data_IF_501635990587
#
_entry.id   IF_501635990587
#
_cell.length_a   1.000
_cell.length_b   1.000
_cell.length_c   1.000
_cell.angle_alpha   90.00
_cell.angle_beta   90.00
_cell.angle_gamma   90.00
#
_symmetry.space_group_name_H-M   'P 1'
#
loop_
_entity.id
_entity.type
_entity.pdbx_description
1 polymer ?
#
# COMPACT_ATOMS: atom_id res chain seq x y z
N UNK A 1 76.84 -6.59 20.13
CA UNK A 1 75.13 -5.90 19.89
C UNK A 1 74.19 -6.44 19.56
N UNK A 2 73.99 -7.46 19.90
CA UNK A 2 73.51 -8.06 21.65
C UNK A 2 71.89 -8.19 21.33
N UNK A 3 71.20 -9.01 21.42
CA UNK A 3 70.81 -10.10 22.52
C UNK A 3 69.97 -10.29 23.49
N UNK A 4 68.76 -10.46 23.75
CA UNK A 4 68.66 -12.04 24.28
C UNK A 4 67.67 -12.38 24.68
N UNK A 5 66.57 -13.47 24.59
CA UNK A 5 65.88 -14.27 24.89
C UNK A 5 65.81 -14.41 26.66
N UNK A 6 64.86 -14.48 27.06
CA UNK A 6 64.62 -14.91 28.36
C UNK A 6 63.93 -14.18 29.61
N UNK A 7 62.94 -14.39 30.51
CA UNK A 7 62.76 -15.84 31.01
C UNK A 7 61.43 -15.12 31.94
N UNK A 8 60.01 -16.40 32.31
CA UNK A 8 59.55 -16.66 33.26
C UNK A 8 58.88 -15.86 34.34
N UNK A 9 58.04 -15.02 34.95
CA UNK A 9 57.51 -15.87 36.24
C UNK A 9 56.28 -15.35 36.54
N UNK A 10 54.92 -16.00 37.25
CA UNK A 10 53.73 -15.53 37.56
C UNK A 10 53.12 -14.99 38.56
N UNK A 11 52.36 -14.52 39.15
CA UNK A 11 51.70 -14.45 40.30
C UNK A 11 50.30 -13.79 39.72
N UNK A 12 49.28 -14.28 40.02
CA UNK A 12 47.75 -13.76 39.90
C UNK A 12 47.28 -13.70 41.27
N UNK A 13 47.06 -11.96 41.24
CA UNK A 13 45.61 -11.62 42.57
C UNK A 13 44.74 -11.69 41.94
N UNK A 14 43.80 -12.29 42.88
CA UNK A 14 42.07 -12.17 42.54
C UNK A 14 42.01 -10.57 42.81
N UNK A 15 41.21 -9.75 41.58
CA UNK A 15 40.73 -8.54 41.52
C UNK A 15 39.46 -8.57 41.76
N UNK A 16 38.54 -8.51 42.75
CA UNK A 16 37.24 -8.03 43.24
C UNK A 16 36.78 -7.29 42.32
N UNK A 17 36.05 -7.56 41.35
CA UNK A 17 35.02 -6.65 40.20
C UNK A 17 33.94 -6.31 41.19
N UNK A 18 33.94 -5.06 41.28
CA UNK A 18 33.01 -3.56 41.92
C UNK A 18 32.13 -3.92 40.67
N UNK A 19 30.58 -3.97 41.21
CA UNK A 19 29.35 -4.53 40.27
C UNK A 19 28.62 -2.49 41.05
N UNK A 20 29.36 -1.87 39.88
CA UNK A 20 28.39 -0.76 39.81
C UNK A 20 27.14 -0.73 39.63
N UNK A 21 26.31 -0.43 40.43
CA UNK A 21 24.56 -0.07 39.77
C UNK A 21 24.61 1.57 39.10
N UNK A 22 24.88 1.42 37.61
CA UNK A 22 24.40 2.48 36.78
C UNK A 22 22.82 2.76 36.97
N UNK A 23 22.22 3.97 38.10
CA UNK A 23 20.52 4.08 37.43
C UNK A 23 20.92 4.73 36.11
N UNK A 24 20.21 4.03 35.49
CA UNK A 24 19.97 5.22 33.98
C UNK A 24 18.65 6.15 34.27
N UNK A 25 19.33 7.25 34.06
CA UNK A 25 18.32 8.79 34.53
C UNK A 25 17.31 8.22 33.20
N UNK A 26 16.46 8.06 33.16
CA UNK A 26 15.22 8.00 31.97
C UNK A 26 15.01 8.99 31.91
N UNK A 27 15.22 10.20 30.49
CA UNK A 27 14.89 11.38 30.33
C UNK A 27 13.12 11.91 30.19
N UNK A 28 12.58 12.52 31.11
CA UNK A 28 11.50 12.63 30.96
C UNK A 28 10.74 12.86 29.77
N UNK A 29 11.83 13.69 28.49
CA UNK A 29 10.94 13.51 27.32
C UNK A 29 10.62 11.68 27.29
N UNK A 30 11.70 10.87 27.20
CA UNK A 30 11.62 9.67 27.12
C UNK A 30 10.85 9.01 27.32
N UNK A 31 10.13 8.82 28.66
CA UNK A 31 8.90 8.71 29.98
C UNK A 31 7.63 8.83 28.89
N UNK A 32 7.57 10.60 28.39
CA UNK A 32 6.72 11.37 27.75
C UNK A 32 6.41 10.49 26.53
N UNK A 33 7.11 10.03 25.94
CA UNK A 33 7.02 9.32 24.46
C UNK A 33 6.47 8.18 24.93
N UNK A 34 6.85 7.26 26.03
CA UNK A 34 6.25 5.94 26.20
C UNK A 34 5.03 5.90 26.62
N UNK A 35 4.65 7.08 27.44
CA UNK A 35 3.00 7.37 27.85
C UNK A 35 2.44 7.36 26.32
N UNK A 36 2.60 8.10 25.59
CA UNK A 36 1.93 8.87 24.53
C UNK A 36 1.96 7.11 23.33
N UNK A 37 2.52 6.21 23.35
CA UNK A 37 2.80 4.89 22.58
C UNK A 37 1.69 4.09 23.57
N UNK A 38 1.94 3.97 24.34
CA UNK A 38 0.87 3.35 25.45
C UNK A 38 0.04 4.17 25.24
N UNK A 39 -0.81 4.93 25.33
CA UNK A 39 -2.17 5.93 25.22
C UNK A 39 -2.68 5.26 23.33
N UNK A 40 -2.31 5.31 22.78
CA UNK A 40 -2.43 4.57 21.44
C UNK A 40 -2.81 3.33 21.39
N UNK A 41 -2.03 2.84 22.00
CA UNK A 41 -2.57 1.45 22.15
C UNK A 41 -3.92 0.64 22.84
N UNK A 42 -4.14 2.00 23.90
CA UNK A 42 -5.61 1.33 24.82
C UNK A 42 -6.47 1.51 23.95
N UNK A 43 -6.80 2.60 22.76
CA UNK A 43 -8.11 2.73 22.20
C UNK A 43 -8.61 1.88 20.87
N UNK A 44 -8.04 0.67 21.00
CA UNK A 44 -8.25 -0.13 19.75
C UNK A 44 -8.58 -1.75 20.14
N UNK A 45 -9.43 -2.11 22.11
CA UNK A 45 -10.26 -2.94 22.14
C UNK A 45 -11.51 -3.04 21.98
N UNK A 46 -12.04 -3.38 20.92
CA UNK A 46 -12.93 -4.17 20.77
C UNK A 46 -13.02 -5.39 18.96
N UNK A 47 -11.86 -6.24 18.98
CA UNK A 47 -11.93 -7.01 18.01
C UNK A 47 -12.86 -8.57 18.60
N UNK A 48 -14.29 -8.17 18.03
CA UNK A 48 -14.66 -9.21 17.96
C UNK A 48 -14.21 -10.24 17.14
N UNK A 49 -14.08 -11.57 17.92
CA UNK A 49 -13.83 -13.25 17.09
C UNK A 49 -15.13 -13.31 16.75
N UNK A 50 -14.91 -13.36 15.00
CA UNK A 50 -16.31 -13.81 14.06
C UNK A 50 -15.47 -15.16 13.61
N UNK A 51 -16.20 -16.23 14.14
CA UNK A 51 -15.81 -17.77 13.78
C UNK A 51 -14.89 -18.32 12.37
N UNK A 52 -13.93 -18.93 12.45
CA UNK A 52 -13.01 -19.53 11.85
C UNK A 52 -13.85 -20.69 10.92
N UNK A 53 -14.62 -21.08 10.19
CA UNK A 53 -14.86 -21.80 9.44
C UNK A 53 -16.14 -21.95 8.73
N UNK A 54 -15.57 -21.33 6.93
CA UNK A 54 -17.03 -21.52 6.22
C UNK A 54 -18.31 -20.32 5.58
N UNK A 55 -17.44 -19.50 5.46
CA UNK A 55 -17.81 -18.05 4.07
C UNK A 55 -16.83 -18.30 3.68
N UNK A 56 -17.37 -18.35 2.07
CA UNK A 56 -16.29 -18.00 1.14
C UNK A 56 -15.64 -16.89 1.23
N UNK A 57 -14.90 -16.79 1.00
CA UNK A 57 -14.14 -15.03 0.77
C UNK A 57 -14.68 -14.63 -0.62
N UNK A 58 -16.14 -14.37 -0.87
CA UNK A 58 -16.51 -13.37 -1.61
C UNK A 58 -15.83 -12.36 -1.34
N UNK A 59 -14.72 -11.80 -2.27
CA UNK A 59 -14.29 -10.64 -2.03
C UNK A 59 -15.58 -9.94 -2.47
N UNK A 60 -16.08 -8.54 -1.62
CA UNK A 60 -16.43 -8.30 -1.92
C UNK A 60 -16.59 -7.33 -3.10
N UNK A 61 -17.31 -7.76 -4.22
CA UNK A 61 -17.23 -7.28 -5.76
C UNK A 61 -18.07 -6.38 -5.85
N UNK A 62 -17.96 -5.39 -6.81
CA UNK A 62 -19.64 -4.92 -7.14
C UNK A 62 -19.94 -5.15 -8.48
N UNK A 63 -21.67 -4.96 -7.75
CA UNK A 63 -22.31 -5.48 -8.95
C UNK A 63 -23.23 -3.92 -9.73
N UNK A 64 -22.38 -3.10 -9.24
CA UNK A 64 -23.11 -1.39 -8.51
C UNK A 64 -22.58 -0.33 -9.48
N UNK A 65 -22.95 0.65 -10.63
CA UNK A 65 -22.36 1.40 -10.77
C UNK A 65 -22.15 2.42 -10.25
N UNK A 66 -21.21 2.46 -8.99
CA UNK A 66 -20.67 3.45 -8.15
C UNK A 66 -20.60 5.00 -8.65
N UNK A 67 -20.06 6.22 -8.03
CA UNK A 67 -19.92 7.48 -8.97
C UNK A 67 -19.69 8.40 -7.29
N UNK A 68 -18.87 7.50 -6.53
CA UNK A 68 -18.52 7.91 -5.37
C UNK A 68 -17.38 8.75 -5.16
N UNK A 69 -17.23 9.67 -4.09
CA UNK A 69 -15.52 10.16 -4.06
C UNK A 69 -14.94 10.83 -5.39
N UNK A 70 -15.67 11.24 -6.48
CA UNK A 70 -15.12 11.19 -8.05
C UNK A 70 -13.92 11.88 -7.92
N UNK A 71 -13.29 12.57 -7.14
CA UNK A 71 -11.64 13.28 -7.12
C UNK A 71 -10.76 13.09 -5.86
N UNK A 72 -11.15 11.88 -5.37
CA UNK A 72 -10.42 11.46 -4.16
C UNK A 72 -9.64 10.15 -4.47
N UNK A 73 -8.67 9.93 -5.31
CA UNK A 73 -8.43 8.72 -5.91
C UNK A 73 -8.47 7.36 -4.66
N UNK A 74 -7.95 7.82 -3.41
CA UNK A 74 -7.88 6.44 -2.03
C UNK A 74 -9.04 6.29 -1.85
N UNK A 75 -9.96 7.18 -2.00
CA UNK A 75 -11.88 6.50 -1.70
C UNK A 75 -12.65 6.57 -3.08
N UNK A 76 -12.05 6.74 -4.16
CA UNK A 76 -12.97 7.08 -5.49
C UNK A 76 -13.75 5.68 -5.81
N UNK A 77 -14.40 5.11 -5.99
CA UNK A 77 -15.43 4.21 -6.35
C UNK A 77 -15.91 4.48 -7.73
N UNK A 78 -15.69 4.23 -9.19
CA UNK A 78 -16.18 4.77 -10.07
C UNK A 78 -17.13 3.75 -11.04
N UNK A 79 -18.32 3.39 -11.48
CA UNK A 79 -17.96 2.27 -12.39
C UNK A 79 -18.60 0.85 -11.04
N UNK A 80 -17.37 -0.19 -11.64
CA UNK A 80 -17.73 -1.28 -11.22
C UNK A 80 -16.49 -1.44 -10.66
N UNK A 81 -15.72 -0.83 -11.69
CA UNK A 81 -13.83 -1.39 -11.37
C UNK A 81 -12.78 -0.62 -11.22
N UNK A 82 -13.58 0.89 -11.34
CA UNK A 82 -12.72 1.52 -10.89
C UNK A 82 -12.41 2.22 -9.53
N UNK A 83 -11.28 1.70 -8.92
CA UNK A 83 -11.09 2.18 -7.24
C UNK A 83 -9.69 1.36 -6.66
N UNK A 84 -9.30 1.91 -5.91
CA UNK A 84 -8.62 1.47 -4.97
C UNK A 84 -9.03 -0.15 -4.26
N UNK A 85 -8.46 -1.60 -4.54
CA UNK A 85 -8.87 -2.42 -4.06
C UNK A 85 -10.12 -2.73 -4.25
N UNK A 86 -11.21 -2.16 -5.38
CA UNK A 86 -12.44 -1.97 -5.47
C UNK A 86 -12.66 -2.91 -6.94
N UNK A 87 -13.42 -3.54 -7.11
CA UNK A 87 -13.37 -3.97 -8.83
C UNK A 87 -14.98 -4.88 -8.43
N UNK A 88 -15.11 -5.17 -9.92
CA UNK A 88 -16.76 -5.84 -10.59
C UNK A 88 -16.75 -6.80 -9.99
N UNK A 89 -17.86 -7.93 -9.77
CA UNK A 89 -17.83 -9.36 -9.82
C UNK A 89 -17.60 -10.22 -10.94
N UNK A 90 -17.50 -11.54 -10.97
CA UNK A 90 -17.03 -12.42 -12.10
C UNK A 90 -18.29 -11.99 -12.99
N UNK A 91 -18.04 -11.82 -14.66
CA UNK A 91 -19.01 -11.91 -15.40
C UNK A 91 -20.54 -10.17 -15.38
N UNK A 92 -19.72 -9.33 -14.67
CA UNK A 92 -20.29 -8.09 -14.82
C UNK A 92 -19.94 -7.62 -15.93
N UNK A 93 -20.48 -7.02 -16.96
CA UNK A 93 -20.30 -6.17 -17.52
C UNK A 93 -19.91 -4.39 -17.07
N UNK A 94 -18.92 -3.72 -17.73
CA UNK A 94 -18.57 -2.35 -17.04
C UNK A 94 -19.36 -1.29 -17.64
N UNK A 95 -19.48 -0.14 -16.53
CA UNK A 95 -20.82 0.42 -16.70
C UNK A 95 -20.64 1.44 -18.22
N UNK A 96 -19.11 2.03 -18.31
CA UNK A 96 -19.06 2.56 -19.36
C UNK A 96 -17.61 2.39 -19.74
N UNK A 97 -17.24 2.97 -20.61
CA UNK A 97 -15.94 2.84 -21.63
C UNK A 97 -14.66 3.47 -20.89
N UNK A 98 -14.91 4.07 -19.86
CA UNK A 98 -13.80 4.37 -18.53
C UNK A 98 -13.55 3.28 -17.58
N UNK A 99 -14.87 2.84 -17.40
CA UNK A 99 -14.65 1.22 -16.20
C UNK A 99 -14.30 0.31 -16.86
N UNK A 100 -14.29 0.23 -18.37
CA UNK A 100 -13.87 -0.84 -18.83
C UNK A 100 -11.93 -0.89 -19.00
N UNK A 101 -11.70 0.73 -18.83
CA UNK A 101 -10.07 0.53 -18.95
C UNK A 101 -9.56 -0.04 -16.96
N UNK A 102 -10.73 -0.07 -15.82
CA UNK A 102 -10.35 -0.21 -15.30
C UNK A 102 -10.65 -2.05 -14.85
N UNK A 103 -11.90 -2.58 -15.80
CA UNK A 103 -12.05 -3.95 -15.47
C UNK A 103 -10.32 -4.46 -15.82
N UNK A 104 -10.12 -4.00 -16.87
CA UNK A 104 -9.07 -4.80 -18.23
C UNK A 104 -7.17 -4.32 -17.00
N UNK A 105 -7.46 -3.31 -16.44
CA UNK A 105 -6.36 -3.18 -15.66
C UNK A 105 -6.47 -3.94 -14.37
N UNK A 106 -7.68 -4.21 -13.36
CA UNK A 106 -7.74 -4.93 -12.52
C UNK A 106 -7.06 -6.64 -13.19
N UNK A 107 -8.03 -7.30 -13.97
CA UNK A 107 -7.79 -8.32 -14.60
C UNK A 107 -5.84 -8.44 -14.78
N UNK A 108 -5.55 -7.25 -15.40
CA UNK A 108 -3.80 -7.51 -15.32
C UNK A 108 -3.11 -7.53 -14.01
N UNK A 109 -3.29 -6.79 -13.17
CA UNK A 109 -3.19 -6.86 -11.51
C UNK A 109 -3.04 -8.33 -11.29
N UNK A 110 -4.27 -8.82 -11.42
CA UNK A 110 -4.49 -10.01 -10.76
C UNK A 110 -4.08 -11.31 -11.75
N UNK A 111 -3.28 -10.75 -13.18
CA UNK A 111 -2.71 -12.18 -13.41
C UNK A 111 -1.26 -11.45 -13.65
N UNK A 112 -0.55 -10.63 -12.83
CA UNK A 112 0.81 -10.31 -12.27
C UNK A 112 0.74 -10.63 -10.80
N UNK A 113 0.33 -11.48 -9.73
CA UNK A 113 0.55 -11.40 -8.36
C UNK A 113 0.07 -10.61 -7.85
N UNK A 114 -0.40 -9.75 -8.22
CA UNK A 114 -1.89 -8.38 -7.32
C UNK A 114 -0.55 -7.41 -7.61
N UNK A 115 0.53 -7.23 -8.65
CA UNK A 115 1.53 -6.01 -8.74
C UNK A 115 0.55 -4.96 -9.17
N UNK A 116 -0.12 -4.31 -8.55
CA UNK A 116 -0.38 -2.89 -8.68
C UNK A 116 0.52 -2.17 -9.16
N UNK A 117 1.90 -2.07 -8.99
CA UNK A 117 3.10 -1.35 -9.50
C UNK A 117 3.41 -1.88 -11.18
N UNK A 118 2.73 -3.24 -11.27
CA UNK A 118 3.22 -3.87 -12.92
C UNK A 118 3.60 -2.55 -13.84
N UNK A 119 4.74 -2.51 -14.62
CA UNK A 119 4.96 -1.16 -15.71
C UNK A 119 3.60 -1.68 -16.43
N UNK A 120 3.81 -2.91 -17.13
CA UNK A 120 2.52 -3.32 -18.11
C UNK A 120 0.88 -3.10 -17.99
N UNK A 121 0.75 -3.52 -16.86
CA UNK A 121 -1.10 -3.13 -16.23
C UNK A 121 -0.78 -1.42 -16.04
N UNK A 122 -0.08 -0.63 -15.79
CA UNK A 122 -0.01 0.16 -15.24
C UNK A 122 -0.02 1.72 -16.83
N UNK A 123 0.86 1.21 -17.86
CA UNK A 123 1.40 1.39 -18.83
C UNK A 123 -0.20 1.56 -19.80
N UNK A 124 -0.44 0.48 -20.03
CA UNK A 124 -1.93 -0.36 -20.91
C UNK A 124 -3.43 0.40 -20.03
N UNK A 125 -3.29 0.77 -18.54
CA UNK A 125 -4.19 1.73 -18.22
C UNK A 125 -4.40 3.30 -18.70
N UNK A 126 -3.18 3.92 -18.46
CA UNK A 126 -2.71 5.14 -19.42
C UNK A 126 -3.61 5.30 -20.71
N UNK A 127 -2.97 4.31 -21.43
CA UNK A 127 -3.60 3.89 -23.15
C UNK A 127 -4.67 4.17 -23.29
N UNK A 128 -5.29 3.02 -22.92
CA UNK A 128 -6.80 3.03 -22.42
C UNK A 128 -7.63 4.18 -22.68
N UNK A 129 -7.14 4.90 -21.29
CA UNK A 129 -8.10 6.07 -20.93
C UNK A 129 -7.83 7.13 -22.29
N UNK A 130 -6.72 7.18 -22.82
CA UNK A 130 -6.28 8.27 -23.63
C UNK A 130 -7.12 7.66 -24.50
N UNK A 131 -7.12 6.27 -24.83
CA UNK A 131 -8.10 5.99 -26.40
C UNK A 131 -9.57 6.17 -25.93
N UNK A 132 -10.18 5.89 -25.27
CA UNK A 132 -11.12 6.07 -24.47
C UNK A 132 -12.70 7.07 -24.23
N UNK A 133 -11.53 8.02 -23.99
CA UNK A 133 -11.93 8.99 -24.41
C UNK A 133 -13.10 10.11 -25.13
N UNK A 134 -13.33 9.94 -26.39
CA UNK A 134 -13.87 10.44 -27.01
C UNK A 134 -15.59 9.44 -26.74
N UNK A 135 -15.06 8.57 -26.33
CA UNK A 135 -16.58 7.51 -26.12
C UNK A 135 -17.25 7.63 -24.74
N UNK A 136 -16.79 7.98 -23.36
CA UNK A 136 -17.35 8.63 -22.22
C UNK A 136 -18.00 9.70 -22.12
N UNK A 137 -17.45 11.06 -23.04
CA UNK A 137 -17.43 12.55 -23.14
C UNK A 137 -18.83 12.41 -23.85
N UNK A 138 -19.29 10.99 -24.60
CA UNK A 138 -20.26 10.65 -25.32
C UNK A 138 -21.57 10.54 -24.69
N UNK A 139 -21.48 9.81 -23.89
CA UNK A 139 -22.03 8.83 -23.39
C UNK A 139 -21.63 8.22 -21.57
N UNK A 140 -21.87 8.18 -20.90
CA UNK A 140 -21.72 7.13 -19.68
C UNK A 140 -22.71 6.75 -18.89
N UNK A 141 -22.98 5.82 -17.93
CA UNK A 141 -24.54 5.01 -17.59
C UNK A 141 -24.87 6.17 -16.73
N UNK A 142 -26.17 5.79 -16.85
CA UNK A 142 -27.45 6.44 -15.94
C UNK A 142 -27.21 6.63 -14.66
N UNK A 143 -27.46 7.74 -13.92
CA UNK A 143 -27.41 8.05 -12.40
C UNK A 143 -25.93 8.65 -12.10
N UNK A 144 -25.12 8.69 -12.77
CA UNK A 144 -23.57 8.87 -12.93
C UNK A 144 -23.65 10.83 -12.19
N UNK A 145 -22.76 10.92 -11.35
CA UNK A 145 -22.75 11.99 -10.28
C UNK A 145 -21.33 12.38 -10.67
N UNK A 146 -20.65 11.94 -11.52
CA UNK A 146 -19.00 12.17 -11.51
C UNK A 146 -18.98 12.80 -12.76
N UNK A 147 -17.99 13.87 -12.95
CA UNK A 147 -17.43 13.71 -14.10
C UNK A 147 -16.68 12.96 -14.78
N UNK A 148 -16.83 12.55 -15.59
CA UNK A 148 -15.90 11.67 -16.02
C UNK A 148 -14.31 12.17 -16.69
N UNK A 149 -14.40 13.30 -16.92
CA UNK A 149 -13.21 13.80 -17.35
C UNK A 149 -12.13 13.86 -16.45
N UNK A 150 -12.98 14.22 -15.06
CA UNK A 150 -12.24 14.60 -13.26
C UNK A 150 -11.77 13.15 -13.04
N UNK A 151 -12.46 12.25 -13.23
CA UNK A 151 -12.57 11.05 -12.85
C UNK A 151 -11.34 10.09 -13.71
N UNK A 152 -11.18 10.64 -14.73
CA UNK A 152 -9.67 9.57 -15.52
C UNK A 152 -9.07 10.78 -15.43
N UNK A 153 -8.94 11.93 -15.17
CA UNK A 153 -7.58 12.69 -14.90
C UNK A 153 -6.76 12.12 -13.37
N UNK A 154 -7.80 11.96 -12.80
CA UNK A 154 -7.77 11.83 -11.54
C UNK A 154 -7.12 10.49 -11.10
N UNK A 155 -7.50 9.24 -12.13
CA UNK A 155 -7.02 7.92 -11.95
C UNK A 155 -5.25 7.98 -12.92
N UNK A 156 -5.44 8.71 -13.78
CA UNK A 156 -4.44 9.44 -14.74
C UNK A 156 -3.16 9.59 -13.77
N UNK A 157 -3.30 10.70 -12.86
CA UNK A 157 -2.45 11.24 -11.85
C UNK A 157 -1.77 10.04 -11.03
N UNK A 158 -2.73 9.23 -10.47
CA UNK A 158 -2.12 8.10 -9.79
C UNK A 158 -1.16 7.15 -10.55
N UNK A 159 -1.67 6.84 -11.28
CA UNK A 159 -1.15 5.80 -12.18
C UNK A 159 0.46 6.39 -12.90
N UNK A 160 0.43 7.61 -13.43
CA UNK A 160 1.39 8.20 -13.60
C UNK A 160 2.47 8.08 -12.68
N UNK A 161 2.10 8.17 -11.28
CA UNK A 161 3.06 8.14 -9.98
C UNK A 161 3.31 7.09 -9.47
N UNK A 162 2.40 6.22 -10.01
CA UNK A 162 2.95 4.38 -9.54
C UNK A 162 3.77 3.90 -10.41
N UNK A 163 4.05 4.71 -12.17
CA UNK A 163 5.04 4.06 -12.78
C UNK A 163 6.38 4.77 -12.78
N UNK A 164 5.80 6.01 -12.13
CA UNK A 164 7.64 6.68 -11.84
C UNK A 164 8.11 6.19 -10.69
N UNK A 165 7.10 5.90 -9.76
CA UNK A 165 8.06 5.17 -8.73
C UNK A 165 8.75 3.59 -8.80
N UNK A 166 7.96 3.22 -9.48
CA UNK A 166 8.65 1.68 -10.37
C UNK A 166 9.55 1.92 -10.77
N UNK A 167 9.75 3.20 -11.65
CA UNK A 167 11.23 3.67 -12.51
C UNK A 167 12.39 3.35 -11.59
N UNK A 168 12.06 4.38 -10.35
CA UNK A 168 13.27 4.82 -9.55
C UNK A 168 13.88 3.48 -8.40
N UNK A 169 12.70 2.35 -8.05
CA UNK A 169 13.00 1.19 -7.27
C UNK A 169 13.67 0.29 -8.27
N UNK A 170 13.52 -0.08 -9.56
CA UNK A 170 14.38 -0.94 -10.51
C UNK A 170 15.53 -0.41 -10.77
N UNK A 171 15.78 1.29 -10.94
CA UNK A 171 17.22 1.68 -10.97
C UNK A 171 18.24 1.36 -9.66
N UNK A 172 17.52 0.90 -8.42
CA UNK A 172 18.44 0.94 -7.22
C UNK A 172 18.67 -0.28 -6.95
N UNK A 173 17.78 -1.63 -7.67
CA UNK A 173 17.99 -2.76 -7.40
C UNK A 173 18.19 -3.54 -8.66
N UNK A 174 19.21 -3.37 -9.29
CA UNK A 174 19.40 -3.90 -10.99
C UNK A 174 19.88 -5.41 -11.11
#
# INVERSE_FOLDING_TARGET
>A
MDGSSSELAGRCPLRRRRSGSRRLLVSPLLLLLLVLLAVVITEHHSFAAASIFGGDAASDCSRTCESEHCAAAPLMRYGKYCGVRYTGCPGEAPCDALDACCMLHDACVQATDNDYLNTWCNQSLLDCVAAARPEWTAVTFEGNQCNVTEVADEITSVVEAAVYVKGILHHHNP
#
